data_IF_292938285667
#
_entry.id   IF_292938285667
#
_cell.length_a   1.000
_cell.length_b   1.000
_cell.length_c   1.000
_cell.angle_alpha   90.00
_cell.angle_beta   90.00
_cell.angle_gamma   90.00
#
_symmetry.space_group_name_H-M   'P 1'
#
loop_
_entity.id
_entity.type
_entity.pdbx_description
1 polymer ?
#
# COMPACT_ATOMS: atom_id res chain seq x y z
N UNK A 1 -18.61 9.10 4.60
CA UNK A 1 -17.74 8.13 4.48
C UNK A 1 -16.17 9.01 4.12
N UNK A 2 -15.06 8.49 4.52
CA UNK A 2 -13.98 9.22 4.97
C UNK A 2 -13.64 9.51 2.69
N UNK A 3 -13.77 8.31 2.24
CA UNK A 3 -13.99 8.60 0.90
C UNK A 3 -14.42 9.97 0.15
N UNK A 4 -15.67 10.41 0.98
CA UNK A 4 -16.89 11.80 0.62
C UNK A 4 -15.66 13.05 1.11
N UNK A 5 -14.85 12.47 2.15
CA UNK A 5 -14.49 13.83 2.84
C UNK A 5 -13.35 14.44 1.41
N UNK A 6 -12.41 13.55 1.27
CA UNK A 6 -11.49 13.88 0.32
C UNK A 6 -11.60 13.83 -0.75
N UNK A 7 -13.11 13.39 -1.62
CA UNK A 7 -13.29 13.59 -3.03
C UNK A 7 -13.67 15.06 -3.09
N UNK A 8 -13.86 15.91 -2.02
CA UNK A 8 -14.83 17.04 -1.80
C UNK A 8 -15.99 17.79 -2.41
N UNK A 9 -16.78 16.85 -2.58
CA UNK A 9 -18.04 16.75 -3.01
C UNK A 9 -19.00 15.88 -2.06
N UNK A 10 -20.23 16.15 -1.36
CA UNK A 10 -21.69 15.59 -1.44
C UNK A 10 -22.10 14.63 -2.13
N UNK A 11 -23.02 14.01 -1.71
CA UNK A 11 -23.36 13.34 -2.39
C UNK A 11 -24.81 13.88 -3.24
N UNK A 12 -24.84 14.34 -4.47
CA UNK A 12 -26.31 14.54 -5.18
C UNK A 12 -27.70 14.12 -4.39
N UNK A 13 -28.33 14.72 -4.07
CA UNK A 13 -29.36 14.59 -3.44
C UNK A 13 -30.95 15.55 -3.96
N UNK A 14 -31.68 15.01 -4.69
CA UNK A 14 -33.05 15.55 -5.87
C UNK A 14 -33.53 17.11 -4.67
N UNK A 15 -34.25 18.10 -5.13
CA UNK A 15 -34.69 19.14 -4.56
C UNK A 15 -36.13 18.48 -4.24
N UNK A 16 -37.45 18.87 -3.09
CA UNK A 16 -38.31 18.96 -2.37
C UNK A 16 -39.39 19.37 -4.05
N UNK A 17 -38.60 20.63 -4.43
CA UNK A 17 -39.23 21.22 -5.77
C UNK A 17 -39.07 20.84 -6.93
N UNK A 18 -38.56 19.59 -7.16
CA UNK A 18 -37.53 19.19 -8.69
C UNK A 18 -36.45 19.94 -8.68
N UNK A 19 -35.33 18.94 -9.72
CA UNK A 19 -34.08 19.19 -10.12
C UNK A 19 -33.02 18.46 -8.56
N UNK A 20 -32.09 18.82 -9.06
CA UNK A 20 -30.78 18.56 -8.11
C UNK A 20 -30.04 19.46 -7.46
N UNK A 21 -30.44 19.47 -5.57
CA UNK A 21 -29.95 20.11 -5.00
C UNK A 21 -28.17 20.74 -5.04
N UNK A 22 -27.65 21.83 -5.09
CA UNK A 22 -26.79 22.18 -5.00
C UNK A 22 -25.61 21.27 -5.13
N UNK A 23 -24.49 20.70 -5.44
CA UNK A 23 -23.57 19.84 -4.78
C UNK A 23 -22.68 20.69 -3.81
N UNK A 24 -22.84 20.55 -2.46
CA UNK A 24 -21.84 21.50 -1.74
C UNK A 24 -20.27 20.79 -2.07
N UNK A 25 -19.27 21.52 -2.51
CA UNK A 25 -18.06 21.55 -2.45
C UNK A 25 -17.08 21.92 -1.41
N UNK A 26 -15.96 21.10 -1.09
CA UNK A 26 -15.02 21.16 -0.18
C UNK A 26 -13.44 21.36 -0.12
N UNK A 27 -12.61 21.55 0.38
CA UNK A 27 -11.12 21.24 -0.06
C UNK A 27 -10.66 21.28 1.68
N UNK A 28 -10.47 20.50 1.85
CA UNK A 28 -10.27 20.24 3.37
C UNK A 28 -8.55 19.19 3.97
N UNK A 29 -7.96 19.27 4.75
CA UNK A 29 -7.03 18.42 5.36
C UNK A 29 -8.16 18.02 7.08
N UNK A 30 -7.68 16.28 7.10
CA UNK A 30 -8.31 15.96 7.57
C UNK A 30 -7.70 15.24 8.78
N UNK A 31 -7.25 16.13 9.83
CA UNK A 31 -6.07 14.98 10.98
C UNK A 31 -6.79 14.79 12.14
N UNK A 32 -6.39 12.73 12.22
CA UNK A 32 -7.30 12.25 13.01
C UNK A 32 -6.25 10.92 13.75
N UNK A 33 -6.34 11.01 15.22
CA UNK A 33 -5.39 10.62 16.13
C UNK A 33 -6.07 9.45 16.48
N UNK A 34 -5.73 7.91 16.59
CA UNK A 34 -6.36 7.11 16.69
C UNK A 34 -5.21 5.21 17.23
N UNK A 35 -5.72 4.62 17.96
CA UNK A 35 -4.60 3.48 18.65
C UNK A 35 -4.60 2.47 17.03
N UNK A 36 -5.58 2.42 15.89
CA UNK A 36 -5.61 1.40 14.83
C UNK A 36 -5.73 2.70 13.97
N UNK A 37 -4.55 2.48 12.73
CA UNK A 37 -4.79 2.66 11.45
C UNK A 37 -5.97 2.33 11.18
N UNK A 38 -6.06 3.26 9.55
CA UNK A 38 -7.48 3.33 9.14
C UNK A 38 -8.02 1.70 8.18
N UNK A 39 -6.76 1.18 8.02
CA UNK A 39 -6.94 0.14 7.13
C UNK A 39 -7.09 -1.10 8.14
N UNK A 40 -6.77 -0.95 9.32
CA UNK A 40 -6.83 -2.08 10.35
C UNK A 40 -8.30 -2.14 10.60
N UNK A 41 -8.80 -0.85 10.79
CA UNK A 41 -10.10 -0.16 11.60
C UNK A 41 -10.99 -0.37 10.26
N UNK A 42 -10.78 -0.48 9.06
CA UNK A 42 -11.80 -1.06 7.63
C UNK A 42 -11.85 -2.48 7.55
N UNK A 43 -10.80 -3.18 8.07
CA UNK A 43 -10.38 -4.63 7.90
C UNK A 43 -11.43 -5.23 9.31
N UNK A 44 -11.37 -4.61 10.18
CA UNK A 44 -12.65 -5.49 11.12
C UNK A 44 -14.04 -5.01 10.73
N UNK A 45 -14.48 -4.30 9.99
CA UNK A 45 -15.61 -4.71 9.48
C UNK A 45 -15.80 -4.93 8.02
N UNK A 46 -14.73 -5.51 7.64
CA UNK A 46 -14.86 -6.52 6.49
C UNK A 46 -14.57 -5.89 5.64
N UNK A 47 -14.34 -4.30 5.53
CA UNK A 47 -13.87 -3.79 4.12
C UNK A 47 -12.37 -3.53 4.20
N UNK A 48 -12.24 -3.82 2.82
CA UNK A 48 -10.93 -4.08 2.26
C UNK A 48 -10.73 -2.69 1.59
N UNK A 49 -9.98 -1.70 2.53
CA UNK A 49 -8.64 -0.73 1.82
C UNK A 49 -8.08 -0.83 0.56
N UNK A 50 -8.36 0.10 -0.81
CA UNK A 50 -7.39 -0.12 -1.60
C UNK A 50 -6.41 0.95 -1.38
N UNK A 51 -5.00 0.57 -2.07
CA UNK A 51 -3.67 1.03 -1.26
C UNK A 51 -4.05 2.63 -1.89
N UNK A 52 -4.83 2.81 -2.77
CA UNK A 52 -5.40 4.39 -3.65
C UNK A 52 -5.47 5.32 -2.67
N UNK A 53 -6.43 4.47 -2.13
CA UNK A 53 -7.33 5.20 -0.76
C UNK A 53 -6.59 5.60 0.33
N UNK A 54 -5.83 4.77 0.99
CA UNK A 54 -4.73 4.67 1.72
C UNK A 54 -3.96 5.54 1.62
N UNK A 55 -3.04 6.32 0.04
CA UNK A 55 -2.18 7.31 0.03
C UNK A 55 -3.45 8.79 0.00
N UNK A 56 -4.46 8.58 0.16
CA UNK A 56 -5.19 9.98 0.70
C UNK A 56 -5.15 9.84 2.51
N UNK A 57 -5.33 9.06 2.79
CA UNK A 57 -4.94 9.96 4.00
C UNK A 57 -3.90 8.92 4.34
N UNK A 58 -2.46 9.90 5.18
CA UNK A 58 -0.88 9.51 5.62
C UNK A 58 -1.12 8.98 6.86
N UNK A 59 -1.40 7.72 7.04
CA UNK A 59 -0.98 7.26 8.56
C UNK A 59 0.62 7.16 8.75
N UNK A 60 0.88 8.28 9.75
CA UNK A 60 2.41 8.44 10.10
C UNK A 60 2.29 8.02 11.33
N UNK A 61 3.39 7.13 11.89
CA UNK A 61 3.59 6.56 13.06
C UNK A 61 3.93 7.52 13.96
N UNK A 62 3.13 7.53 15.15
CA UNK A 62 3.91 8.25 16.25
C UNK A 62 4.61 7.93 16.99
N UNK A 63 5.72 8.57 17.43
CA UNK A 63 6.97 8.11 18.74
C UNK A 63 6.63 9.14 19.60
N UNK A 64 7.31 7.98 20.82
CA UNK A 64 7.55 8.86 22.00
C UNK A 64 8.20 9.66 22.02
N UNK A 65 7.43 10.95 22.82
CA UNK A 65 8.47 11.98 22.74
C UNK A 65 9.66 11.82 23.66
N UNK A 66 10.96 12.56 23.29
CA UNK A 66 12.37 12.69 23.98
C UNK A 66 12.93 14.03 24.55
N UNK A 67 11.73 15.11 23.89
CA UNK A 67 12.36 16.53 24.31
C UNK A 67 10.87 16.52 25.46
N UNK A 68 10.76 17.39 26.08
CA UNK A 68 9.74 17.61 27.37
C UNK A 68 10.24 19.49 27.74
N UNK A 69 11.15 20.08 27.31
CA UNK A 69 11.90 21.15 27.64
C UNK A 69 11.72 21.32 29.03
N UNK A 70 11.10 22.30 29.73
CA UNK A 70 11.20 22.64 31.50
C UNK A 70 10.58 21.71 32.20
N UNK A 71 9.66 20.71 31.64
CA UNK A 71 8.78 19.58 32.07
C UNK A 71 9.60 18.43 32.63
N UNK A 72 9.25 17.91 33.42
CA UNK A 72 9.90 16.68 33.79
C UNK A 72 9.64 15.52 33.42
N UNK A 73 8.49 15.51 32.76
CA UNK A 73 8.26 13.99 31.50
C UNK A 73 7.18 14.33 30.83
N UNK A 74 6.91 13.68 30.17
CA UNK A 74 5.67 14.18 28.70
C UNK A 74 4.38 14.22 29.28
N UNK A 75 3.85 13.69 29.90
CA UNK A 75 2.56 13.64 30.37
C UNK A 75 2.49 15.34 31.22
N UNK A 76 3.02 15.72 32.33
CA UNK A 76 3.79 16.82 32.02
C UNK A 76 3.73 17.75 31.00
N UNK A 77 4.35 17.84 30.12
CA UNK A 77 4.84 18.47 29.00
C UNK A 77 3.46 18.42 27.83
N UNK A 78 2.79 17.70 27.94
CA UNK A 78 1.10 17.37 27.48
C UNK A 78 0.56 18.33 28.16
N UNK A 79 0.57 18.33 29.45
CA UNK A 79 -0.80 18.89 29.99
C UNK A 79 -0.52 20.72 29.96
N UNK A 80 0.55 20.75 30.05
CA UNK A 80 1.09 22.31 29.78
C UNK A 80 0.90 22.69 28.19
N UNK A 81 0.85 21.78 27.44
CA UNK A 81 0.93 21.94 26.16
C UNK A 81 -0.90 22.22 25.85
N UNK A 82 -1.33 21.41 26.68
CA UNK A 82 -2.98 21.77 26.86
C UNK A 82 -3.82 22.86 27.11
N UNK A 83 -2.85 23.36 28.20
CA UNK A 83 -3.40 24.46 29.22
C UNK A 83 -3.07 25.66 28.06
N UNK A 84 -2.12 25.71 27.65
CA UNK A 84 -1.19 26.82 26.57
C UNK A 84 -2.15 26.88 25.29
N UNK A 85 -2.27 26.12 24.21
CA UNK A 85 -3.24 25.77 23.37
C UNK A 85 -5.27 26.29 23.70
N UNK A 86 -5.39 26.09 25.43
CA UNK A 86 -6.60 26.17 25.60
C UNK A 86 -6.72 27.51 25.29
N UNK A 87 -5.70 28.42 25.71
CA UNK A 87 -5.94 29.95 26.23
C UNK A 87 -5.62 30.31 24.69
N UNK A 88 -4.53 30.01 24.46
CA UNK A 88 -4.29 30.18 23.02
C UNK A 88 -4.04 29.86 22.15
N UNK A 89 -4.70 30.33 20.52
CA UNK A 89 -5.05 29.65 19.42
C UNK A 89 -5.39 30.60 18.78
N UNK A 90 -5.11 30.39 17.58
CA UNK A 90 -5.62 31.05 15.99
C UNK A 90 -4.38 32.46 15.78
N UNK A 91 -3.39 32.56 16.41
CA UNK A 91 -2.52 33.80 16.28
C UNK A 91 -1.99 33.12 14.67
N UNK A 92 -1.16 32.42 15.26
CA UNK A 92 -0.11 31.56 13.86
C UNK A 92 -0.50 31.26 12.93
N UNK A 93 -2.03 30.87 12.81
CA UNK A 93 -2.94 30.53 11.66
C UNK A 93 -3.11 31.80 10.97
N UNK A 94 -3.38 33.16 11.49
CA UNK A 94 -4.01 34.33 10.89
C UNK A 94 -3.02 34.95 10.68
N UNK A 95 -1.91 35.15 10.90
CA UNK A 95 -0.50 35.73 10.31
C UNK A 95 -0.08 34.64 9.12
N UNK A 96 0.13 33.63 9.35
CA UNK A 96 0.16 32.32 7.92
C UNK A 96 -0.40 32.90 6.74
N UNK A 97 -2.02 32.73 6.82
CA UNK A 97 -2.89 33.24 6.24
C UNK A 97 -2.58 34.80 5.34
N UNK A 98 -2.29 35.73 6.21
CA UNK A 98 -2.07 37.44 5.80
C UNK A 98 -0.69 36.85 4.52
N UNK A 99 0.50 36.25 5.41
CA UNK A 99 1.76 36.39 4.28
C UNK A 99 1.48 35.50 3.11
N UNK A 100 0.43 34.31 3.22
CA UNK A 100 -0.02 33.89 1.54
C UNK A 100 -0.58 34.60 0.82
N UNK A 101 -1.45 35.49 1.32
CA UNK A 101 -2.59 36.31 0.28
C UNK A 101 -1.34 37.03 -0.10
N UNK A 102 -0.17 38.16 0.70
CA UNK A 102 1.01 39.07 0.01
C UNK A 102 1.56 38.09 -0.78
N UNK A 103 2.75 37.13 -0.58
CA UNK A 103 3.64 36.10 -0.81
C UNK A 103 3.08 34.94 -2.06
N UNK A 104 1.84 35.01 -2.56
CA UNK A 104 1.78 33.99 -3.78
C UNK A 104 2.83 33.32 -4.25
N UNK A 105 3.45 34.02 -4.91
CA UNK A 105 4.67 34.11 -5.97
C UNK A 105 5.21 32.98 -5.16
N UNK A 106 5.85 33.65 -4.03
CA UNK A 106 7.23 33.07 -3.09
C UNK A 106 7.06 31.62 -3.10
N UNK A 107 5.29 31.80 -2.55
CA UNK A 107 4.69 30.74 -1.74
C UNK A 107 4.50 29.51 -3.00
N UNK A 108 4.48 29.56 -4.11
CA UNK A 108 4.79 28.54 -5.36
C UNK A 108 5.99 28.19 -5.84
N UNK A 109 7.00 29.35 -5.67
CA UNK A 109 8.23 28.52 -5.96
C UNK A 109 8.91 27.98 -5.16
N UNK A 110 8.56 27.73 -3.89
CA UNK A 110 8.94 27.33 -2.38
C UNK A 110 8.39 25.40 -2.84
N UNK A 111 7.02 25.49 -3.04
CA UNK A 111 6.33 24.48 -3.38
C UNK A 111 7.45 23.69 -4.44
N UNK A 112 7.45 24.45 -5.52
CA UNK A 112 7.46 23.74 -6.50
C UNK A 112 9.55 23.56 -6.56
N UNK A 113 10.59 24.03 -5.35
CA UNK A 113 11.96 23.99 -5.46
C UNK A 113 11.47 22.83 -4.34
N UNK A 114 10.33 22.45 -3.57
CA UNK A 114 10.44 21.73 -2.22
C UNK A 114 10.14 20.23 -3.62
N UNK A 115 9.30 19.79 -4.61
CA UNK A 115 9.21 19.11 -5.68
C UNK A 115 10.16 18.82 -6.19
N UNK A 116 11.12 19.46 -6.70
CA UNK A 116 11.74 19.04 -7.57
C UNK A 116 13.08 18.78 -6.64
N UNK A 117 13.19 18.65 -5.38
CA UNK A 117 14.15 18.11 -4.43
C UNK A 117 13.55 16.83 -3.80
N UNK A 118 11.81 16.95 -3.64
CA UNK A 118 11.58 15.60 -3.25
C UNK A 118 11.53 14.42 -4.62
N UNK A 119 11.89 14.72 -6.02
CA UNK A 119 11.61 13.70 -7.06
C UNK A 119 13.14 13.28 -6.70
N UNK A 120 14.41 14.05 -6.47
CA UNK A 120 15.75 13.13 -6.29
C UNK A 120 15.74 12.31 -4.94
N UNK A 121 14.96 12.79 -4.30
CA UNK A 121 14.74 11.74 -3.09
C UNK A 121 14.61 10.37 -3.18
N UNK A 122 13.50 9.84 -4.11
CA UNK A 122 12.46 8.46 -4.18
C UNK A 122 13.01 8.17 -5.24
N UNK A 123 13.28 6.74 -4.35
CA UNK A 123 14.07 5.84 -5.58
C UNK A 123 13.05 5.26 -7.04
N UNK A 124 13.95 5.35 -7.95
CA UNK A 124 12.99 5.00 -9.44
C UNK A 124 11.86 3.92 -9.12
N UNK A 125 12.32 3.22 -8.43
CA UNK A 125 11.79 1.42 -8.00
C UNK A 125 10.90 1.65 -7.15
N UNK A 126 10.00 3.03 -6.65
CA UNK A 126 9.10 3.32 -5.32
C UNK A 126 7.72 3.54 -6.60
N UNK A 127 7.10 2.50 -6.22
CA UNK A 127 5.70 2.86 -7.27
C UNK A 127 4.84 4.15 -7.56
N UNK A 128 4.07 4.01 -8.10
CA UNK A 128 3.31 5.59 -8.45
C UNK A 128 2.60 6.22 -7.79
N UNK A 129 2.35 4.89 -6.26
CA UNK A 129 1.52 5.51 -5.01
C UNK A 129 2.69 6.25 -4.09
N UNK A 130 4.07 5.90 -4.27
CA UNK A 130 5.19 6.69 -3.66
C UNK A 130 5.25 8.11 -3.97
N UNK A 131 5.62 8.35 -5.01
CA UNK A 131 5.61 9.96 -5.91
C UNK A 131 4.37 10.51 -5.92
N UNK A 132 3.28 10.13 -5.52
CA UNK A 132 2.29 10.78 -4.90
C UNK A 132 2.42 11.57 -3.77
N UNK A 133 2.78 10.84 -2.61
CA UNK A 133 2.63 10.74 -1.23
C UNK A 133 3.64 11.99 -0.90
N UNK A 134 4.47 11.91 -2.04
CA UNK A 134 5.70 13.07 -1.42
C UNK A 134 5.58 14.30 -2.26
N UNK A 135 4.72 14.67 -3.20
CA UNK A 135 4.09 15.41 -3.45
C UNK A 135 3.47 16.15 -2.00
N UNK A 136 3.33 15.42 -1.30
CA UNK A 136 2.58 16.01 0.04
C UNK A 136 3.64 16.36 1.13
N UNK A 137 4.55 15.75 1.51
CA UNK A 137 5.48 16.10 2.19
C UNK A 137 6.41 16.87 1.54
N UNK A 138 6.46 17.52 0.25
CA UNK A 138 6.99 18.57 -0.26
C UNK A 138 6.29 19.64 0.13
N UNK A 139 5.21 19.62 -0.66
CA UNK A 139 4.16 21.00 0.31
C UNK A 139 4.29 21.02 1.49
N UNK A 140 4.70 20.11 2.80
CA UNK A 140 4.74 20.27 4.02
C UNK A 140 5.61 20.93 4.22
N UNK A 141 7.03 20.55 3.49
CA UNK A 141 8.32 21.31 3.92
C UNK A 141 8.44 22.68 3.48
N UNK A 142 7.80 22.26 2.23
CA UNK A 142 7.43 24.52 1.65
C UNK A 142 6.94 25.30 2.48
N UNK A 143 5.94 24.29 3.65
CA UNK A 143 5.15 25.07 4.21
C UNK A 143 6.29 25.70 5.47
N UNK A 144 6.72 24.67 5.96
CA UNK A 144 7.68 25.09 7.46
C UNK A 144 8.93 26.08 6.66
N UNK A 145 9.42 25.85 5.79
CA UNK A 145 10.42 26.72 5.86
C UNK A 145 9.88 28.18 5.06
N UNK A 146 9.31 28.43 4.37
CA UNK A 146 8.15 29.66 4.24
C UNK A 146 7.79 30.35 5.57
N UNK A 147 7.16 29.17 6.92
CA UNK A 147 6.70 29.64 8.10
C UNK A 147 7.93 29.73 9.10
N UNK A 148 8.95 29.74 8.62
CA UNK A 148 10.62 29.85 9.71
C UNK A 148 10.19 31.00 10.56
N UNK A 149 9.40 31.94 9.88
CA UNK A 149 9.66 33.71 11.21
C UNK A 149 8.39 33.26 12.06
N UNK A 150 7.52 31.91 11.82
CA UNK A 150 6.60 31.98 12.71
C UNK A 150 6.83 30.91 13.57
N UNK A 151 7.53 29.37 13.15
CA UNK A 151 8.05 28.19 14.23
C UNK A 151 9.34 28.23 14.62
N UNK A 152 10.41 29.49 14.55
CA UNK A 152 11.57 29.85 14.60
C UNK A 152 12.58 28.42 14.37
N UNK A 153 11.73 27.96 13.29
CA UNK A 153 12.93 26.48 13.11
C UNK A 153 13.63 26.84 11.79
N UNK A 154 14.72 26.10 11.72
CA UNK A 154 15.48 26.54 10.68
C UNK A 154 15.57 25.61 9.67
N UNK A 155 15.18 25.77 8.18
CA UNK A 155 15.21 25.35 7.02
C UNK A 155 15.79 23.88 7.44
N UNK A 156 16.91 23.78 7.77
CA UNK A 156 17.42 22.43 8.11
C UNK A 156 16.90 21.54 8.89
N UNK A 157 16.38 22.21 10.14
CA UNK A 157 15.98 21.14 11.06
C UNK A 157 13.62 21.24 10.59
N UNK A 158 13.58 21.90 9.51
CA UNK A 158 12.40 21.28 8.66
C UNK A 158 12.11 20.26 7.87
N UNK A 159 13.48 20.52 6.77
CA UNK A 159 13.58 19.18 6.07
C UNK A 159 13.68 18.28 7.01
N UNK A 160 14.88 17.87 7.94
CA UNK A 160 15.15 16.92 8.79
C UNK A 160 13.29 16.16 9.15
N UNK A 161 13.15 17.07 10.40
CA UNK A 161 11.84 16.63 10.35
C UNK A 161 10.60 15.94 9.40
N UNK A 162 10.67 16.90 8.52
CA UNK A 162 9.41 16.26 7.21
C UNK A 162 10.29 14.79 6.53
N UNK A 163 11.87 14.66 6.35
CA UNK A 163 12.36 13.89 5.93
C UNK A 163 11.74 12.19 7.20
N UNK A 164 12.37 12.75 8.32
CA UNK A 164 12.23 11.90 9.24
C UNK A 164 10.61 11.09 9.04
N UNK A 165 9.86 11.68 9.32
CA UNK A 165 8.20 11.47 9.13
C UNK A 165 8.00 10.34 8.03
N UNK A 166 8.68 11.51 6.57
CA UNK A 166 8.15 10.78 5.41
C UNK A 166 8.86 9.16 5.37
N UNK A 167 9.96 8.86 6.28
CA UNK A 167 11.07 7.94 6.12
C UNK A 167 10.32 6.50 7.18
N UNK A 168 9.50 7.26 8.43
CA UNK A 168 8.99 6.63 9.31
C UNK A 168 7.31 6.27 8.29
N UNK A 169 7.01 6.94 7.49
CA UNK A 169 5.77 6.30 6.69
C UNK A 169 6.07 5.57 5.78
N UNK A 170 7.29 5.95 4.92
CA UNK A 170 7.83 4.37 4.05
C UNK A 170 7.76 3.28 4.38
N UNK A 171 8.60 3.02 6.18
CA UNK A 171 9.02 1.91 6.79
C UNK A 171 7.36 1.02 7.53
N UNK A 172 6.34 1.74 7.64
CA UNK A 172 4.54 1.64 7.63
C UNK A 172 4.24 0.84 6.54
N UNK A 173 4.25 2.01 5.55
CA UNK A 173 3.47 1.92 4.11
C UNK A 173 4.11 0.40 3.01
N UNK A 174 5.12 0.30 3.23
CA UNK A 174 6.02 -0.33 2.49
C UNK A 174 6.03 0.37 1.06
N UNK A 175 7.28 0.16 0.60
CA UNK A 175 7.41 0.61 -1.09
C UNK A 175 6.29 0.31 -2.00
N UNK A 176 5.49 -0.13 -1.83
CA UNK A 176 4.76 -1.41 -2.76
C UNK A 176 4.53 -2.55 -2.32
N UNK A 177 5.54 -3.02 -1.05
CA UNK A 177 6.17 -4.30 -1.12
C UNK A 177 4.57 -4.88 -0.51
N UNK A 178 4.21 -4.36 0.31
CA UNK A 178 2.62 -5.27 1.13
C UNK A 178 2.14 -5.60 0.51
N UNK A 179 1.50 -4.89 -0.62
CA UNK A 179 0.55 -5.69 -1.68
C UNK A 179 1.18 -6.41 -2.31
N UNK A 180 2.46 -6.68 -2.76
CA UNK A 180 2.96 -7.72 -3.37
C UNK A 180 3.24 -8.65 -2.71
N UNK A 181 3.81 -8.59 -1.29
CA UNK A 181 3.95 -9.72 -0.18
C UNK A 181 2.47 -10.17 0.17
N UNK A 182 1.40 -9.52 0.22
CA UNK A 182 0.28 -9.90 0.34
C UNK A 182 0.14 -11.19 -1.07
N UNK A 183 0.36 -10.71 -2.22
CA UNK A 183 -0.01 -11.88 -3.52
C UNK A 183 0.49 -12.66 -3.23
N UNK A 184 2.28 -12.65 -2.93
CA UNK A 184 3.37 -13.50 -2.53
C UNK A 184 2.29 -14.63 -1.63
N UNK A 185 2.55 -14.07 -0.67
CA UNK A 185 1.93 -14.98 0.68
C UNK A 185 0.56 -15.50 0.56
N UNK A 186 -0.37 -15.24 -0.15
CA UNK A 186 -1.40 -15.59 -0.56
C UNK A 186 -1.50 -16.84 -1.63
N UNK A 187 -0.48 -16.59 -2.65
CA UNK A 187 -0.35 -17.74 -3.24
C UNK A 187 0.09 -18.78 -2.22
N UNK A 188 1.17 -18.91 -1.98
CA UNK A 188 2.27 -19.62 -0.94
C UNK A 188 1.19 -20.31 -0.05
N UNK A 189 0.45 -19.87 0.46
CA UNK A 189 -0.38 -20.46 1.38
C UNK A 189 -2.17 -20.96 0.75
N UNK A 190 -2.21 -21.15 -0.60
CA UNK A 190 -2.76 -21.91 -1.81
C UNK A 190 -2.24 -22.84 -1.92
N UNK A 191 -0.72 -22.85 -2.49
CA UNK A 191 0.36 -24.22 -2.69
C UNK A 191 0.51 -24.81 -1.50
N UNK A 192 0.66 -24.20 -0.59
CA UNK A 192 1.02 -25.16 0.85
C UNK A 192 -0.16 -25.77 1.69
N UNK A 193 -1.66 -25.65 1.52
CA UNK A 193 -2.60 -25.95 1.61
C UNK A 193 -3.05 -27.29 0.44
N UNK A 194 -2.86 -26.95 -0.67
CA UNK A 194 -3.23 -27.69 -1.64
C UNK A 194 -2.38 -28.19 -2.63
N UNK A 195 -1.30 -28.20 -2.71
CA UNK A 195 -0.15 -28.64 -3.97
C UNK A 195 -0.04 -30.02 -3.67
N UNK A 196 -0.41 -30.89 -2.43
CA UNK A 196 -0.63 -31.93 -2.79
C UNK A 196 -1.61 -32.62 -2.83
N UNK A 197 -2.72 -32.31 -2.90
CA UNK A 197 -4.44 -32.99 -2.41
C UNK A 197 -5.19 -32.48 -3.83
N UNK A 198 -4.75 -31.46 -4.47
CA UNK A 198 -5.24 -30.75 -5.63
C UNK A 198 -5.09 -30.64 -7.06
N UNK A 199 -3.66 -31.03 -7.33
CA UNK A 199 -2.92 -31.25 -8.41
C UNK A 199 -2.71 -32.74 -8.37
N UNK A 200 -2.34 -32.90 -9.54
CA UNK A 200 -2.26 -34.70 -10.62
C UNK A 200 -0.67 -34.72 -10.47
N UNK A 201 0.09 -35.81 -10.01
CA UNK A 201 0.80 -35.41 -10.60
C UNK A 201 1.35 -35.76 -12.04
N UNK A 202 2.20 -35.40 -12.94
CA UNK A 202 2.47 -35.36 -14.24
C UNK A 202 3.93 -36.00 -14.68
N UNK A 203 4.44 -36.64 -15.30
CA UNK A 203 3.59 -37.39 -16.32
C UNK A 203 2.99 -38.56 -15.54
N UNK A 204 3.70 -38.76 -13.77
CA UNK A 204 3.74 -40.12 -13.69
C UNK A 204 2.51 -40.65 -12.45
N UNK A 205 1.18 -39.88 -13.25
CA UNK A 205 0.30 -40.47 -12.22
C UNK A 205 -0.04 -41.18 -11.56
N UNK A 206 -0.27 -42.19 -10.91
CA UNK A 206 -0.77 -43.13 -10.15
C UNK A 206 -2.28 -43.46 -10.15
N UNK A 207 -2.97 -44.39 -10.67
CA UNK A 207 -4.46 -44.94 -10.33
C UNK A 207 -5.15 -44.27 -8.83
N UNK A 208 -4.07 -44.96 -7.56
CA UNK A 208 -4.68 -44.32 -6.45
C UNK A 208 -5.11 -42.87 -6.02
N UNK A 209 -4.13 -42.23 -6.90
CA UNK A 209 -4.14 -40.35 -7.27
C UNK A 209 -5.62 -40.31 -6.94
N UNK A 210 -6.12 -40.97 -7.90
CA UNK A 210 -7.87 -40.88 -8.58
C UNK A 210 -9.10 -41.41 -7.51
N UNK A 211 -9.76 -40.47 -7.38
CA UNK A 211 -10.02 -39.31 -8.00
C UNK A 211 -9.62 -38.49 -7.00
N UNK A 212 -9.39 -37.22 -7.25
CA UNK A 212 -8.71 -36.14 -6.87
C UNK A 212 -9.88 -35.19 -6.85
N UNK A 213 -10.48 -34.42 -5.66
CA UNK A 213 -11.60 -33.64 -5.39
C UNK A 213 -11.22 -32.45 -5.68
N UNK A 214 -11.61 -31.65 -6.53
CA UNK A 214 -11.83 -30.40 -6.47
C UNK A 214 -10.50 -29.60 -7.53
N UNK A 215 -10.07 -30.53 -8.42
CA UNK A 215 -8.53 -30.83 -9.02
C UNK A 215 -8.19 -29.08 -9.31
N UNK A 216 -7.52 -28.96 -8.96
CA UNK A 216 -6.80 -27.68 -9.55
C UNK A 216 -5.95 -27.78 -10.84
N UNK A 217 -5.74 -28.50 -10.79
CA UNK A 217 -4.63 -28.86 -12.18
C UNK A 217 -3.65 -29.91 -11.86
N UNK A 218 -2.22 -29.66 -12.74
CA UNK A 218 -0.90 -30.84 -12.91
C UNK A 218 0.26 -30.37 -11.90
N UNK A 219 0.79 -30.84 -11.29
CA UNK A 219 2.47 -30.72 -10.64
C UNK A 219 3.21 -31.84 -11.35
N UNK A 220 4.39 -31.36 -11.76
CA UNK A 220 5.44 -31.18 -11.99
C UNK A 220 6.49 -31.49 -10.56
N UNK A 221 6.97 -32.58 -9.82
CA UNK A 221 8.05 -32.31 -9.11
C UNK A 221 9.05 -31.94 -9.39
N UNK A 222 10.61 -31.06 -8.77
CA UNK A 222 11.51 -30.84 -9.30
C UNK A 222 12.38 -32.27 -9.39
N UNK A 223 13.36 -32.03 -10.29
CA UNK A 223 14.06 -33.51 -10.58
C UNK A 223 14.93 -33.56 -9.56
N UNK A 224 15.50 -32.41 -8.78
CA UNK A 224 16.65 -32.24 -7.79
C UNK A 224 15.54 -31.97 -6.37
N UNK A 225 16.15 -32.17 -5.27
CA UNK A 225 15.99 -31.43 -4.21
C UNK A 225 15.62 -30.19 -3.88
N UNK A 226 16.73 -29.22 -4.65
CA UNK A 226 16.60 -28.28 -4.61
C UNK A 226 15.74 -27.19 -6.17
N UNK A 227 15.09 -28.10 -6.90
CA UNK A 227 14.60 -27.69 -7.91
C UNK A 227 12.90 -27.61 -7.36
N UNK A 228 12.64 -26.24 -7.69
CA UNK A 228 11.07 -25.42 -7.71
C UNK A 228 9.88 -26.65 -8.80
N UNK A 229 9.24 -27.12 -7.41
CA UNK A 229 8.14 -27.78 -8.06
C UNK A 229 7.23 -27.03 -9.13
N UNK A 230 6.66 -27.35 -10.51
CA UNK A 230 5.83 -26.63 -11.08
C UNK A 230 4.38 -27.17 -11.38
N UNK A 231 3.47 -26.34 -10.81
CA UNK A 231 2.22 -26.32 -10.79
C UNK A 231 1.19 -25.79 -12.04
N UNK A 232 1.08 -26.32 -13.18
CA UNK A 232 0.08 -26.62 -13.99
C UNK A 232 -0.96 -26.04 -13.85
N UNK A 233 -1.99 -24.75 -12.97
CA UNK A 233 -2.97 -24.48 -12.57
C UNK A 233 -4.17 -24.14 -13.28
N UNK A 234 -4.76 -24.40 -13.48
CA UNK A 234 -6.42 -24.05 -14.48
C UNK A 234 -6.76 -22.53 -14.30
N UNK A 235 -6.86 -21.95 -15.29
CA UNK A 235 -7.06 -20.85 -15.42
C UNK A 235 -8.45 -20.32 -14.18
N UNK A 236 -9.12 -20.85 -14.19
CA UNK A 236 -10.52 -20.72 -13.67
C UNK A 236 -10.20 -20.27 -11.92
N UNK A 237 -9.45 -21.87 -11.85
CA UNK A 237 -8.80 -21.85 -10.63
C UNK A 237 -7.64 -20.67 -10.13
N UNK A 238 -6.97 -20.41 -10.63
CA UNK A 238 -5.91 -18.86 -10.41
C UNK A 238 -7.04 -17.41 -10.52
N UNK A 239 -7.76 -17.40 -11.30
CA UNK A 239 -8.85 -16.56 -11.03
C UNK A 239 -9.27 -16.18 -10.22
N UNK A 240 -10.14 -17.60 -9.80
CA UNK A 240 -11.36 -17.37 -9.09
C UNK A 240 -10.87 -17.49 -7.33
N UNK A 241 -9.61 -18.61 -7.23
CA UNK A 241 -9.60 -18.82 -6.23
C UNK A 241 -8.23 -17.88 -5.57
N UNK A 242 -7.05 -18.77 -6.61
CA UNK A 242 -5.97 -18.24 -6.13
C UNK A 242 -5.67 -16.66 -5.91
N UNK A 243 -5.76 -16.06 -6.57
CA UNK A 243 -6.10 -14.18 -6.96
C UNK A 243 -7.41 -13.77 -6.30
N UNK A 244 -8.32 -14.21 -5.54
CA UNK A 244 -9.39 -14.06 -5.02
C UNK A 244 -9.04 -12.76 -4.08
N UNK A 245 -10.43 -11.79 -5.18
CA UNK A 245 -9.39 -10.38 -4.00
C UNK A 245 -8.72 -9.52 -4.85
N UNK A 246 -8.39 -9.97 -6.15
CA UNK A 246 -7.22 -9.07 -6.59
C UNK A 246 -7.75 -9.38 -8.04
N UNK A 247 -7.09 -8.01 -9.03
CA UNK A 247 -7.00 -8.12 -10.20
C UNK A 247 -6.63 -9.48 -10.80
N UNK A 248 -6.78 -10.93 -11.49
CA UNK A 248 -6.11 -11.80 -11.94
C UNK A 248 -4.29 -11.37 -12.74
N UNK A 249 -4.45 -10.68 -13.86
CA UNK A 249 -3.58 -9.92 -14.71
C UNK A 249 -2.23 -9.08 -14.08
N UNK A 250 -3.07 -8.04 -13.05
CA UNK A 250 -2.46 -7.33 -12.01
C UNK A 250 -1.28 -8.52 -11.07
N UNK A 251 -2.30 -9.55 -9.89
CA UNK A 251 -1.87 -10.67 -9.49
C UNK A 251 -0.81 -11.63 -10.37
N UNK A 252 -1.08 -12.02 -11.32
CA UNK A 252 0.06 -12.97 -12.59
C UNK A 252 1.49 -12.30 -12.59
N UNK A 253 1.08 -10.67 -12.86
CA UNK A 253 2.11 -9.71 -13.01
C UNK A 253 3.37 -10.16 -12.06
N UNK A 254 2.85 -9.45 -10.89
CA UNK A 254 3.39 -9.69 -9.48
C UNK A 254 4.35 -11.42 -9.33
N UNK A 255 3.72 -12.06 -9.56
CA UNK A 255 4.25 -13.66 -9.18
C UNK A 255 5.26 -13.75 -10.01
N UNK A 256 5.24 -13.07 -11.42
CA UNK A 256 6.36 -13.08 -12.50
C UNK A 256 7.76 -12.49 -12.12
N UNK A 257 7.56 -10.87 -11.69
CA UNK A 257 8.41 -10.69 -11.20
C UNK A 257 9.29 -11.32 -9.79
N UNK A 258 8.29 -11.75 -9.03
CA UNK A 258 8.78 -12.71 -7.96
C UNK A 258 9.48 -13.97 -8.35
N UNK A 259 9.38 -14.43 -9.23
CA UNK A 259 9.82 -15.40 -9.79
C UNK A 259 9.16 -16.91 -9.77
N UNK A 260 7.59 -16.74 -9.25
CA UNK A 260 6.91 -17.45 -8.57
C UNK A 260 5.53 -18.15 -10.04
N UNK A 261 6.17 -17.94 -10.63
CA UNK A 261 5.32 -17.67 -12.20
C UNK A 261 6.25 -17.62 -13.17
N UNK A 262 6.06 -18.68 -14.23
CA UNK A 262 6.90 -18.72 -16.07
C UNK A 262 5.57 -18.36 -16.36
N UNK A 263 6.46 -17.43 -17.27
CA UNK A 263 5.43 -16.71 -18.92
C UNK A 263 5.72 -17.51 -19.98
N UNK A 264 4.40 -17.82 -20.48
CA UNK A 264 4.58 -17.80 -22.14
C UNK A 264 4.89 -16.91 -23.33
N UNK A 265 6.09 -16.46 -23.14
CA UNK A 265 6.54 -15.29 -23.56
C UNK A 265 5.69 -14.13 -22.91
N UNK A 266 5.34 -13.32 -23.86
CA UNK A 266 4.11 -12.38 -23.10
C UNK A 266 2.98 -12.33 -22.55
N UNK A 267 2.73 -13.44 -22.21
CA UNK A 267 1.55 -14.36 -21.62
C UNK A 267 1.69 -14.70 -20.56
N UNK A 268 0.94 -14.43 -19.50
CA UNK A 268 1.14 -15.32 -18.29
C UNK A 268 1.01 -16.39 -18.27
N UNK A 269 0.01 -17.07 -19.06
CA UNK A 269 -0.57 -18.25 -19.64
C UNK A 269 0.32 -19.11 -20.83
N UNK A 270 0.46 -19.99 -20.79
CA UNK A 270 0.94 -21.11 -20.94
C UNK A 270 0.81 -22.46 -21.79
N UNK A 271 0.36 -22.47 -23.17
CA UNK A 271 0.01 -23.55 -23.51
C UNK A 271 1.27 -24.66 -22.91
N UNK A 272 0.56 -26.17 -22.04
CA UNK A 272 1.68 -27.04 -21.63
C UNK A 272 1.47 -28.02 -21.29
N UNK A 273 1.98 -29.14 -20.93
CA UNK A 273 1.92 -30.67 -21.16
C UNK A 273 1.67 -31.31 -22.62
N UNK A 274 1.19 -32.55 -22.60
CA UNK A 274 0.89 -33.48 -23.79
C UNK A 274 -0.29 -32.93 -23.75
N UNK A 275 -1.00 -33.52 -25.31
CA UNK A 275 -2.78 -33.03 -24.99
C UNK A 275 -3.53 -34.13 -23.71
N UNK A 276 -4.13 -33.61 -23.23
CA UNK A 276 -4.75 -34.35 -22.02
C UNK A 276 -6.46 -34.20 -22.54
N UNK A 277 -6.92 -35.65 -22.63
CA UNK A 277 -8.16 -35.85 -22.94
C UNK A 277 -7.96 -35.16 -24.62
N UNK A 278 -7.09 -35.34 -25.63
CA UNK A 278 -7.20 -34.88 -26.69
C UNK A 278 -6.81 -33.09 -26.95
N UNK A 279 -7.19 -32.40 -26.39
CA UNK A 279 -6.91 -30.81 -26.30
C UNK A 279 -5.93 -30.64 -25.74
N UNK A 280 -5.60 -29.56 -25.78
CA UNK A 280 -4.33 -28.73 -25.32
C UNK A 280 -4.56 -27.18 -24.10
N UNK A 281 -4.37 -27.63 -23.40
CA UNK A 281 -4.86 -26.41 -22.23
C UNK A 281 -4.08 -25.37 -21.99
N UNK A 282 -4.23 -23.95 -22.04
CA UNK A 282 -3.69 -23.04 -21.54
C UNK A 282 -3.09 -22.88 -19.53
N UNK A 283 -2.37 -22.98 -19.32
CA UNK A 283 -2.49 -23.26 -17.59
C UNK A 283 -1.81 -21.37 -17.07
N UNK A 284 -1.88 -21.81 -15.85
CA UNK A 284 -0.91 -20.35 -14.90
C UNK A 284 0.26 -21.35 -14.31
N UNK A 285 1.59 -21.52 -14.97
CA UNK A 285 2.73 -21.87 -14.36
C UNK A 285 2.68 -21.44 -13.30
N UNK A 286 2.70 -21.83 -11.93
CA UNK A 286 3.35 -21.50 -10.67
C UNK A 286 4.66 -22.64 -10.21
N UNK A 287 5.75 -21.91 -9.70
CA UNK A 287 6.82 -22.17 -9.31
C UNK A 287 6.90 -22.39 -7.98
N UNK A 288 6.89 -23.28 -7.46
CA UNK A 288 6.89 -23.28 -5.56
C UNK A 288 7.72 -24.70 -4.86
N UNK A 289 8.62 -24.31 -4.16
CA UNK A 289 9.23 -25.30 -2.74
C UNK A 289 8.70 -25.03 -1.84
N UNK A 290 7.95 -26.41 -1.16
CA UNK A 290 7.43 -26.23 0.45
C UNK A 290 8.80 -25.79 1.58
N UNK A 291 9.97 -26.55 0.76
CA UNK A 291 11.05 -27.02 1.59
C UNK A 291 12.04 -25.94 1.72
N UNK A 292 11.84 -25.01 1.36
CA UNK A 292 12.96 -23.46 1.37
C UNK A 292 12.36 -23.20 2.40
N UNK A 293 11.31 -23.00 3.08
CA UNK A 293 10.89 -22.11 4.34
C UNK A 293 11.44 -22.55 5.65
N UNK A 294 12.24 -23.58 5.65
CA UNK A 294 13.34 -23.94 6.93
C UNK A 294 14.57 -23.32 7.30
N UNK A 295 14.90 -23.37 5.98
CA UNK A 295 16.67 -22.57 5.78
C UNK A 295 16.78 -21.32 6.32
N UNK A 296 16.03 -20.64 6.08
CA UNK A 296 16.11 -19.23 5.94
C UNK A 296 16.30 -18.71 7.53
N UNK A 297 15.34 -19.18 8.35
CA UNK A 297 15.78 -18.97 9.62
C UNK A 297 16.55 -19.41 10.45
N UNK A 298 18.05 -19.85 9.83
CA UNK A 298 19.15 -20.10 10.48
C UNK A 298 20.26 -19.40 10.46
N UNK A 299 20.53 -18.33 9.44
CA UNK A 299 21.37 -16.90 9.12
C UNK A 299 21.16 -15.92 9.95
#
# INVERSE_FOLDING_TARGET
SAYTLFNGAGKLQGAKEGGNRELRRWRTVAISTGEKDVETFLAEEGIRAKAGQLVRLLNIPMEKSTVHHEHANGYDHARALKAAYTENYGATGREWVKWLASHQQEAKDAVKAARERWDGLIPENYGDQVKRVADRFAILEAALIAGQYLTGWSEQASRDAIQHCFNAWVGEFGTGSKEHQQIIAQCEAFLNRFGFSRYLPYPDTDPRDLPIKDLAGYRVDGKREDDLSKFYTYPAIFEEEISAGFNPVAFGKVLALAGMLERGGDRLKKKALKKIGGKQHAFYVLMYSPDEDEEEQKK
#
